data_IF_200454458266
#
_entry.id   IF_200454458266
#
_cell.length_a   1.000
_cell.length_b   1.000
_cell.length_c   1.000
_cell.angle_alpha   90.00
_cell.angle_beta   90.00
_cell.angle_gamma   90.00
#
_symmetry.space_group_name_H-M   'P 1'
#
loop_
_entity.id
_entity.type
_entity.pdbx_description
1 polymer ?
#
# COMPACT_ATOMS: atom_id res chain seq x y z
N UNK A 1 22.65 1.54 10.92
CA UNK A 1 23.55 0.84 10.06
C UNK A 1 23.19 0.44 8.88
N UNK A 2 23.81 0.82 7.64
CA UNK A 2 23.46 0.37 6.64
C UNK A 2 24.11 -0.97 5.93
N UNK A 3 23.38 -1.94 5.87
CA UNK A 3 23.22 -3.45 5.51
C UNK A 3 23.90 -3.04 4.06
N UNK A 4 24.63 -3.73 3.58
CA UNK A 4 25.01 -2.98 2.13
C UNK A 4 24.25 -4.18 1.25
N UNK A 5 23.26 -5.33 1.69
CA UNK A 5 22.82 -6.13 1.19
C UNK A 5 21.20 -5.85 1.31
N UNK A 6 21.07 -5.24 1.84
CA UNK A 6 19.96 -4.55 2.53
C UNK A 6 19.65 -3.31 1.27
N UNK A 7 21.03 -2.65 0.74
CA UNK A 7 21.10 -1.31 0.03
C UNK A 7 20.98 -2.09 -1.86
N UNK A 8 21.90 -3.27 -1.76
CA UNK A 8 21.77 -3.58 -3.19
C UNK A 8 20.49 -4.13 -3.58
N UNK A 9 19.61 -5.27 -2.46
CA UNK A 9 18.69 -5.38 -2.76
C UNK A 9 17.04 -4.29 -2.90
N UNK A 10 17.63 -3.39 -2.42
CA UNK A 10 16.47 -2.33 -2.58
C UNK A 10 16.96 -1.21 -3.95
N UNK A 11 18.19 -1.09 -4.34
CA UNK A 11 18.77 -0.64 -5.54
C UNK A 11 17.98 -1.98 -6.91
N UNK A 12 18.12 -3.03 -6.76
CA UNK A 12 17.53 -4.21 -7.22
C UNK A 12 15.69 -3.97 -7.87
N UNK A 13 15.53 -3.75 -6.55
CA UNK A 13 13.65 -3.66 -6.69
C UNK A 13 13.38 -2.65 -7.85
N UNK A 14 14.19 -1.22 -7.07
CA UNK A 14 14.23 0.05 -7.98
C UNK A 14 14.76 -0.05 -9.55
N UNK A 15 15.12 -0.60 -9.75
CA UNK A 15 15.72 -1.34 -11.30
C UNK A 15 14.69 -1.71 -11.79
N UNK A 16 14.28 -3.09 -11.49
CA UNK A 16 13.50 -3.76 -12.02
C UNK A 16 12.23 -3.05 -12.10
N UNK A 17 11.76 -1.96 -10.92
CA UNK A 17 10.36 -1.26 -11.49
C UNK A 17 10.98 0.02 -12.40
N UNK A 18 11.61 0.17 -12.51
CA UNK A 18 12.12 1.44 -13.31
C UNK A 18 11.83 0.78 -14.97
N UNK A 19 12.18 -0.12 -14.77
CA UNK A 19 12.49 -0.97 -16.48
C UNK A 19 11.10 -1.65 -16.78
N UNK A 20 9.87 -1.64 -16.20
CA UNK A 20 9.05 -1.74 -16.07
C UNK A 20 7.89 -0.42 -16.63
N UNK A 21 8.31 0.80 -16.00
CA UNK A 21 7.98 2.00 -16.24
C UNK A 21 8.11 2.37 -17.03
N UNK A 22 8.99 2.04 -17.77
CA UNK A 22 9.48 2.31 -19.78
C UNK A 22 8.73 0.80 -20.20
N UNK A 23 8.92 -0.32 -20.33
CA UNK A 23 8.28 -1.05 -20.90
C UNK A 23 6.61 -1.40 -20.68
N UNK A 24 6.01 -1.00 -22.19
CA UNK A 24 5.13 -0.87 -21.99
C UNK A 24 3.99 -2.51 -22.20
N UNK A 25 4.91 -3.42 -23.17
CA UNK A 25 4.69 -4.47 -23.10
C UNK A 25 5.45 -6.06 -22.02
N UNK A 26 4.55 -7.04 -21.54
CA UNK A 26 5.68 -7.87 -20.56
C UNK A 26 6.58 -8.61 -21.14
N UNK A 27 6.24 -9.12 -22.28
CA UNK A 27 7.07 -10.24 -22.90
C UNK A 27 8.78 -9.35 -23.11
N UNK A 28 8.30 -8.08 -23.59
CA UNK A 28 9.78 -7.18 -23.97
C UNK A 28 10.46 -6.81 -22.25
N UNK A 29 9.71 -6.76 -21.21
CA UNK A 29 10.04 -6.54 -20.01
C UNK A 29 10.66 -7.64 -19.10
N UNK A 30 9.96 -8.64 -19.20
CA UNK A 30 10.85 -10.10 -19.08
C UNK A 30 12.11 -10.58 -19.67
N UNK A 31 12.67 -10.17 -21.09
CA UNK A 31 13.98 -10.06 -21.30
C UNK A 31 14.91 -9.29 -20.65
N UNK A 32 14.36 -7.68 -20.67
CA UNK A 32 15.42 -6.71 -19.54
C UNK A 32 15.80 -6.87 -18.03
N UNK A 33 14.38 -7.95 -17.91
CA UNK A 33 14.38 -8.26 -16.52
C UNK A 33 15.59 -9.15 -16.19
N UNK A 34 15.32 -10.24 -16.97
CA UNK A 34 16.64 -11.15 -17.23
C UNK A 34 17.79 -10.83 -17.17
N UNK A 35 18.28 -9.43 -18.15
CA UNK A 35 19.60 -8.89 -17.91
C UNK A 35 19.51 -8.35 -17.00
N UNK A 36 19.02 -7.10 -16.42
CA UNK A 36 19.58 -6.83 -15.06
C UNK A 36 19.84 -7.96 -13.82
N UNK A 37 18.84 -8.55 -13.78
CA UNK A 37 19.40 -9.89 -13.10
C UNK A 37 20.58 -10.51 -13.33
N UNK A 38 21.30 -10.90 -14.21
CA UNK A 38 22.22 -11.42 -14.77
C UNK A 38 23.65 -9.87 -14.66
N UNK A 39 23.45 -8.96 -14.42
CA UNK A 39 23.77 -8.02 -13.71
C UNK A 39 24.28 -7.97 -12.70
N UNK A 40 23.37 -8.08 -12.12
CA UNK A 40 23.85 -8.17 -10.37
C UNK A 40 23.94 -9.98 -9.79
N UNK A 41 23.76 -10.60 -10.65
CA UNK A 41 24.55 -11.80 -10.47
C UNK A 41 25.98 -11.85 -10.83
N UNK A 42 26.37 -10.97 -11.96
CA UNK A 42 27.93 -11.02 -12.21
C UNK A 42 28.70 -10.83 -10.96
N UNK A 43 28.20 -9.64 -10.42
CA UNK A 43 28.75 -8.42 -9.38
C UNK A 43 28.83 -9.42 -8.32
N UNK A 44 28.02 -10.54 -7.79
CA UNK A 44 27.87 -11.03 -6.35
C UNK A 44 28.70 -11.24 -4.97
N UNK A 45 30.03 -11.67 -6.01
CA UNK A 45 30.86 -12.41 -5.36
C UNK A 45 32.21 -11.54 -4.92
N UNK A 46 32.01 -10.09 -5.18
CA UNK A 46 32.81 -8.82 -4.50
C UNK A 46 32.92 -8.78 -3.13
N UNK A 47 34.41 -9.44 -2.59
CA UNK A 47 34.38 -9.06 -1.16
C UNK A 47 34.85 -7.75 -0.73
N UNK A 48 35.83 -6.72 -1.49
CA UNK A 48 35.61 -5.68 -1.33
C UNK A 48 34.83 -4.55 -1.48
N UNK A 49 34.82 -4.57 0.44
CA UNK A 49 33.55 -3.32 0.60
C UNK A 49 33.93 -2.26 -0.73
N UNK A 50 34.83 -1.24 -0.23
CA UNK A 50 35.24 0.06 -1.43
C UNK A 50 34.50 -0.04 -2.69
N UNK A 51 34.60 -1.53 -3.87
CA UNK A 51 34.31 -1.47 -5.07
C UNK A 51 32.99 -1.92 -4.41
N UNK A 52 32.19 -2.24 -3.96
CA UNK A 52 30.90 -2.72 -3.68
C UNK A 52 29.83 -1.36 -3.33
N UNK A 53 30.71 -0.35 -2.41
CA UNK A 53 30.33 1.23 -2.45
C UNK A 53 30.06 1.62 -3.83
N UNK A 54 31.83 1.72 -4.65
CA UNK A 54 31.53 2.44 -5.93
C UNK A 54 30.35 2.47 -7.06
N UNK A 55 30.58 0.55 -7.29
CA UNK A 55 29.84 0.16 -7.69
C UNK A 55 28.16 0.57 -7.24
N UNK A 56 27.64 0.45 -6.09
CA UNK A 56 26.37 1.16 -6.02
C UNK A 56 26.04 2.54 -6.71
N UNK A 57 26.98 3.21 -5.92
CA UNK A 57 26.87 4.51 -6.23
C UNK A 57 26.85 4.85 -7.95
N UNK A 58 27.87 3.92 -8.63
CA UNK A 58 27.50 4.31 -10.03
C UNK A 58 25.95 3.78 -10.41
N UNK A 59 25.76 2.60 -9.89
CA UNK A 59 24.15 2.38 -10.76
C UNK A 59 22.64 3.23 -9.77
N UNK A 60 23.41 3.67 -9.04
CA UNK A 60 22.24 5.16 -8.29
C UNK A 60 22.62 6.15 -9.25
N UNK A 61 23.43 6.29 -9.77
CA UNK A 61 23.90 7.53 -11.27
C UNK A 61 23.21 7.74 -12.07
N UNK A 62 23.11 6.04 -12.86
CA UNK A 62 22.45 5.28 -13.83
C UNK A 62 20.75 5.17 -13.44
N UNK A 63 20.89 4.78 -12.61
CA UNK A 63 19.05 4.96 -12.26
C UNK A 63 18.29 6.52 -12.35
N UNK A 64 19.14 7.47 -11.92
CA UNK A 64 18.39 8.64 -11.69
C UNK A 64 18.66 9.47 -13.17
N UNK A 65 19.77 9.38 -13.71
CA UNK A 65 19.66 9.38 -15.46
C UNK A 65 18.58 8.73 -16.23
N UNK A 66 18.17 7.84 -15.94
CA UNK A 66 17.01 7.05 -16.85
C UNK A 66 16.02 7.09 -16.07
N UNK A 67 15.48 8.15 -15.28
CA UNK A 67 13.89 7.43 -14.57
C UNK A 67 12.89 8.38 -16.00
N UNK A 68 12.22 7.86 -15.33
CA UNK A 68 10.77 8.23 -15.92
C UNK A 68 9.93 9.05 -15.36
N UNK A 69 9.98 10.31 -15.87
CA UNK A 69 9.32 11.63 -15.85
C UNK A 69 7.55 11.41 -14.33
N UNK A 70 6.77 9.96 -15.26
CA UNK A 70 5.86 10.18 -14.53
C UNK A 70 5.44 8.66 -14.13
N UNK A 71 5.83 7.42 -12.98
CA UNK A 71 6.61 6.71 -12.93
C UNK A 71 4.87 5.79 -12.61
N UNK A 72 4.60 4.73 -12.96
CA UNK A 72 2.85 4.18 -12.29
C UNK A 72 2.95 3.74 -11.15
N UNK A 73 2.53 4.73 -10.95
CA UNK A 73 1.73 4.60 -9.12
C UNK A 73 0.53 3.50 -9.19
N UNK A 74 0.81 2.94 -7.48
CA UNK A 74 -0.46 1.98 -7.51
C UNK A 74 -1.54 2.79 -7.62
N UNK A 75 -2.88 2.40 -7.64
CA UNK A 75 -4.35 2.90 -7.35
C UNK A 75 -4.65 3.36 -6.00
N UNK A 76 -4.23 2.93 -5.12
CA UNK A 76 -4.42 3.17 -4.10
C UNK A 76 -3.05 3.39 -2.91
N UNK A 77 -2.21 3.49 -3.68
CA UNK A 77 -0.87 4.38 -3.15
C UNK A 77 -1.08 5.72 -2.46
N UNK A 78 -0.13 5.84 -1.64
CA UNK A 78 0.19 7.35 -1.67
C UNK A 78 0.79 7.92 -3.29
N UNK A 79 -0.12 8.90 -3.40
CA UNK A 79 -0.05 9.55 -4.53
C UNK A 79 -0.68 8.68 -5.64
N UNK A 80 -1.32 7.69 -5.60
CA UNK A 80 -2.15 7.28 -6.49
C UNK A 80 -3.44 7.59 -6.45
N UNK A 81 -4.18 7.33 -7.90
CA UNK A 81 -5.43 7.96 -8.34
C UNK A 81 -6.56 7.62 -7.20
N UNK A 82 -6.59 6.61 -6.88
CA UNK A 82 -7.31 6.05 -5.18
C UNK A 82 -7.26 5.97 -4.18
N UNK A 83 -6.35 7.26 -3.62
CA UNK A 83 -5.41 7.27 -2.71
C UNK A 83 -6.52 8.01 -1.52
N UNK A 84 -6.87 7.51 -0.48
CA UNK A 84 -7.90 8.33 0.65
C UNK A 84 -9.10 9.04 -0.13
N UNK A 85 -9.49 7.84 -1.35
CA UNK A 85 -11.05 8.43 -1.93
C UNK A 85 -12.11 7.96 -0.44
N UNK A 86 -11.74 6.82 0.47
CA UNK A 86 -13.11 6.21 1.31
C UNK A 86 -12.06 5.65 2.60
N UNK A 87 -11.73 7.13 2.64
CA UNK A 87 -10.84 6.85 4.57
C UNK A 87 -12.21 6.48 5.46
N UNK A 88 -11.90 5.26 6.61
CA UNK A 88 -12.85 5.21 7.17
C UNK A 88 -12.85 6.21 8.51
N UNK A 89 -14.15 6.86 8.57
CA UNK A 89 -14.30 7.53 9.66
C UNK A 89 -13.44 7.26 10.83
N UNK A 90 -12.56 8.24 11.54
CA UNK A 90 -11.93 8.23 12.47
C UNK A 90 -12.71 7.57 13.98
N UNK A 91 -12.03 6.87 14.88
CA UNK A 91 -13.38 5.84 15.48
C UNK A 91 -14.09 6.83 16.44
N UNK A 92 -13.20 7.92 16.80
CA UNK A 92 -13.99 9.09 17.70
C UNK A 92 -15.37 9.23 17.39
N UNK A 93 -15.84 9.38 16.01
CA UNK A 93 -16.59 9.53 14.75
C UNK A 93 -18.04 8.74 15.19
N UNK A 94 -17.66 7.86 15.04
CA UNK A 94 -17.91 6.21 15.26
C UNK A 94 -18.95 6.40 16.73
N UNK A 95 -18.09 6.33 17.83
CA UNK A 95 -18.39 6.14 19.09
C UNK A 95 -19.48 7.40 19.07
N UNK A 96 -19.49 8.64 18.10
CA UNK A 96 -20.48 9.60 18.99
C UNK A 96 -21.33 9.48 18.22
N UNK A 97 -21.54 8.66 16.50
CA UNK A 97 -23.02 8.31 16.10
C UNK A 97 -23.67 7.14 17.25
N UNK A 98 -22.91 6.41 17.22
CA UNK A 98 -23.65 4.95 18.04
C UNK A 98 -24.26 5.75 19.19
N UNK A 99 -23.71 6.46 20.32
CA UNK A 99 -24.67 7.40 20.97
C UNK A 99 -25.76 7.37 20.95
N UNK A 100 -25.65 7.85 19.99
CA UNK A 100 -27.20 9.23 19.56
C UNK A 100 -28.08 8.28 18.63
N UNK A 101 -27.99 6.63 18.12
CA UNK A 101 -28.59 5.66 17.86
C UNK A 101 -29.47 5.12 18.84
N UNK A 102 -29.00 5.11 20.05
CA UNK A 102 -29.56 4.53 21.27
C UNK A 102 -31.09 4.97 21.61
N UNK A 103 -30.89 6.36 21.19
CA UNK A 103 -32.02 7.14 22.08
C UNK A 103 -33.18 7.16 21.50
N UNK A 104 -33.49 6.46 19.80
CA UNK A 104 -34.76 6.65 19.11
C UNK A 104 -35.94 5.26 19.35
N UNK A 105 -35.73 4.07 20.68
CA UNK A 105 -36.69 3.29 20.90
C UNK A 105 -36.23 2.61 22.08
N UNK A 106 -37.04 3.68 23.25
CA UNK A 106 -37.49 3.71 24.36
C UNK A 106 -38.86 4.48 25.03
N UNK A 107 -39.65 4.23 23.73
CA UNK A 107 -40.98 4.78 24.66
C UNK A 107 -42.41 3.94 24.04
N UNK A 108 -42.53 2.59 23.85
CA UNK A 108 -43.42 1.69 23.33
C UNK A 108 -43.73 0.81 24.37
N UNK A 109 -45.12 0.98 24.93
CA UNK A 109 -45.38 -0.36 25.58
C UNK A 109 -45.19 -0.96 26.86
N UNK A 110 -45.51 -0.62 28.52
CA UNK A 110 -45.73 -1.33 29.29
C UNK A 110 -47.02 -1.25 29.95
N UNK A 111 -48.08 -2.05 29.60
CA UNK A 111 -48.79 -3.03 30.61
C UNK A 111 -49.73 -2.30 31.45
N UNK A 112 -51.20 -2.18 30.82
CA UNK A 112 -52.51 -2.82 31.91
C UNK A 112 -53.60 -3.35 31.61
N UNK A 113 -53.79 -4.07 30.57
CA UNK A 113 -55.33 -4.69 30.29
C UNK A 113 -55.39 -5.39 31.05
N UNK A 114 -56.35 -4.90 32.40
CA UNK A 114 -57.54 -5.76 33.03
C UNK A 114 -58.94 -5.37 32.33
N UNK A 115 -59.29 -6.15 32.06
CA UNK A 115 -60.77 -7.10 31.81
C UNK A 115 -61.78 -6.66 32.96
N UNK A 116 -62.52 -5.84 33.09
CA UNK A 116 -63.68 -6.28 33.68
C UNK A 116 -65.23 -6.06 32.48
N UNK A 117 -64.94 -6.87 32.00
CA UNK A 117 -67.13 -7.00 31.47
C UNK A 117 -67.67 -8.47 32.11
N UNK A 118 -68.40 -8.33 32.37
CA UNK A 118 -69.40 -9.41 33.28
C UNK A 118 -69.63 -8.89 34.42
N UNK A 119 -70.56 -8.69 35.15
CA UNK A 119 -72.31 -9.03 34.98
C UNK A 119 -73.12 -8.58 35.33
N UNK A 120 -74.34 -8.80 35.21
CA UNK A 120 -75.87 -8.81 35.85
C UNK A 120 -76.26 -7.26 36.50
N UNK A 121 -77.50 -6.93 35.89
CA UNK A 121 -78.64 -6.62 36.57
C UNK A 121 -79.23 -5.22 36.56
#
# INVERSE_FOLDING_TARGET
MSNHRQAALSLYRRSLKLALDWAVHRHLWRGQALYIRSLFEANRNIVDVRKQRALLNETEKLLETWKHPDPYCHPTAPGGSKYERNVPAHSTAREFMDSRSVCVNANVITSSATAKVLEAK
#
